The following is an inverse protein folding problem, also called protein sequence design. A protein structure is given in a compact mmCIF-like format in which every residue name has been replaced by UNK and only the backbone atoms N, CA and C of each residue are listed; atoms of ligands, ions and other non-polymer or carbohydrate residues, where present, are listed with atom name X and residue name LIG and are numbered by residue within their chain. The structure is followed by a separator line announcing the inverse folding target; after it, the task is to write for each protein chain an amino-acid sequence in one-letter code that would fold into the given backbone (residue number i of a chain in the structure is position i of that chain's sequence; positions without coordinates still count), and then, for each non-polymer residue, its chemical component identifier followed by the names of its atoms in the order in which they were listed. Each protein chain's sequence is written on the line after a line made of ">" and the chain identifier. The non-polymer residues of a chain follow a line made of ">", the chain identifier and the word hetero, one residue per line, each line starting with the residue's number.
data_IF_292994060003
#
_entry.id   IF_292994060003
#
_cell.length_a   1.000
_cell.length_b   1.000
_cell.length_c   1.000
_cell.angle_alpha   90.00
_cell.angle_beta   90.00
_cell.angle_gamma   90.00
#
_symmetry.space_group_name_H-M   'P 1'
#
loop_
_entity.id
_entity.type
_entity.pdbx_description
1 polymer ?
#
# COMPACT_ATOMS: atom_id res chain seq x y z
N UNK A 1 11.25 25.11 4.11
CA UNK A 1 11.26 26.78 3.82
C UNK A 1 12.02 27.07 2.92
N UNK A 2 13.45 26.79 3.32
CA UNK A 2 14.19 27.36 1.99
C UNK A 2 14.07 26.67 0.83
N UNK A 3 13.22 25.47 0.29
CA UNK A 3 13.50 25.18 -0.94
C UNK A 3 12.22 25.44 -1.82
N UNK A 4 11.39 26.06 -0.99
CA UNK A 4 10.17 27.06 -1.70
C UNK A 4 10.21 28.67 -1.53
N UNK A 5 11.71 28.96 -1.16
CA UNK A 5 12.42 30.19 -1.35
C UNK A 5 13.29 29.94 -2.97
N UNK A 6 14.30 29.20 -2.67
CA UNK A 6 14.42 28.86 -3.97
C UNK A 6 13.66 28.24 -5.32
N UNK A 7 12.81 27.64 -5.30
CA UNK A 7 12.36 27.22 -5.92
C UNK A 7 11.38 28.69 -7.03
N UNK A 8 11.27 29.51 -5.90
CA UNK A 8 10.31 30.52 -6.32
C UNK A 8 11.26 31.74 -6.72
N UNK A 9 12.58 31.50 -6.47
CA UNK A 9 14.18 32.70 -6.94
C UNK A 9 14.05 31.79 -8.33
N UNK A 10 14.07 30.61 -8.23
CA UNK A 10 14.55 30.12 -10.06
C UNK A 10 13.29 30.39 -11.04
N UNK A 11 11.97 30.20 -10.42
CA UNK A 11 10.87 30.26 -11.55
C UNK A 11 10.70 31.46 -11.40
N UNK A 12 10.83 32.31 -10.75
CA UNK A 12 10.92 33.93 -10.29
C UNK A 12 11.40 34.85 -11.87
N UNK A 13 12.40 34.39 -11.56
CA UNK A 13 13.69 35.20 -12.79
C UNK A 13 13.67 34.26 -13.87
N UNK A 14 13.32 33.06 -14.24
CA UNK A 14 12.98 32.64 -15.80
C UNK A 14 11.77 33.63 -16.36
N UNK A 15 10.89 33.40 -15.71
CA UNK A 15 9.29 34.04 -16.10
C UNK A 15 9.76 35.74 -16.42
N UNK A 16 10.48 36.26 -16.00
CA UNK A 16 10.66 37.61 -16.12
C UNK A 16 11.61 38.17 -17.20
N UNK A 17 12.29 37.25 -17.59
CA UNK A 17 13.82 37.26 -18.51
C UNK A 17 12.91 36.50 -19.86
N UNK A 18 12.04 35.44 -19.53
CA UNK A 18 11.27 34.89 -21.05
C UNK A 18 10.26 36.31 -21.32
N UNK A 19 9.55 37.00 -20.17
CA UNK A 19 8.61 38.13 -20.44
C UNK A 19 9.62 39.21 -21.60
N UNK A 20 10.32 39.74 -20.74
CA UNK A 20 11.54 40.73 -21.49
C UNK A 20 12.11 40.43 -22.83
N UNK A 21 12.32 39.28 -22.99
CA UNK A 21 12.69 38.83 -24.36
C UNK A 21 11.61 38.62 -25.58
N UNK A 22 10.69 38.21 -25.02
CA UNK A 22 9.48 38.35 -25.88
C UNK A 22 8.88 39.92 -26.55
N UNK A 23 8.78 40.89 -25.66
CA UNK A 23 8.84 42.37 -25.72
C UNK A 23 9.70 42.54 -26.82
N UNK A 24 11.31 42.20 -26.48
CA UNK A 24 11.79 42.92 -27.46
C UNK A 24 12.07 41.98 -28.92
N UNK A 25 11.71 40.41 -28.44
CA UNK A 25 11.18 39.69 -29.96
C UNK A 25 10.62 40.48 -30.52
N UNK A 26 9.58 40.82 -30.45
CA UNK A 26 8.26 41.71 -30.59
C UNK A 26 8.42 42.64 -31.70
N UNK A 27 9.25 43.75 -31.10
CA UNK A 27 9.98 44.89 -31.30
C UNK A 27 10.48 44.94 -32.76
N UNK A 28 11.72 43.67 -32.80
CA UNK A 28 12.91 43.12 -33.78
C UNK A 28 11.62 42.59 -34.87
N UNK A 29 10.57 42.01 -34.71
CA UNK A 29 9.74 41.54 -35.84
C UNK A 29 8.84 42.61 -36.39
N UNK A 30 8.32 43.52 -35.66
CA UNK A 30 7.77 45.13 -35.84
C UNK A 30 8.77 45.95 -37.22
N UNK A 31 10.07 45.86 -36.58
CA UNK A 31 10.90 46.76 -37.55
C UNK A 31 11.54 46.28 -38.62
N UNK A 32 11.52 44.81 -38.98
CA UNK A 32 11.89 43.82 -40.38
C UNK A 32 10.65 43.74 -41.05
N UNK A 33 9.41 43.93 -40.29
CA UNK A 33 8.04 43.62 -41.24
C UNK A 33 8.07 45.01 -42.40
N UNK A 34 8.41 45.97 -42.05
CA UNK A 34 8.40 47.46 -42.25
C UNK A 34 9.47 47.42 -43.38
N UNK A 35 10.75 46.53 -43.53
CA UNK A 35 11.70 46.85 -44.52
C UNK A 35 11.58 45.64 -45.38
N UNK A 36 10.96 44.63 -45.28
CA UNK A 36 10.75 43.46 -46.21
C UNK A 36 9.97 42.91 -46.61
N UNK A 37 8.28 43.25 -46.17
CA UNK A 37 6.97 43.03 -45.82
C UNK A 37 6.73 41.73 -46.05
N UNK A 38 5.45 41.03 -46.88
CA UNK A 38 5.16 39.88 -46.09
C UNK A 38 6.10 38.57 -46.12
N UNK A 39 6.85 38.88 -46.80
CA UNK A 39 7.99 37.68 -46.85
C UNK A 39 8.98 37.36 -45.68
N UNK A 40 8.91 38.76 -44.65
CA UNK A 40 9.24 38.19 -43.46
C UNK A 40 8.16 37.63 -42.39
N UNK A 41 7.10 37.89 -42.76
CA UNK A 41 5.77 37.31 -42.16
C UNK A 41 6.13 35.56 -42.11
N UNK A 42 5.91 34.89 -43.44
CA UNK A 42 6.47 33.96 -43.85
C UNK A 42 7.16 32.96 -43.50
N UNK A 43 8.49 34.04 -43.28
CA UNK A 43 9.58 33.02 -43.06
C UNK A 43 9.12 33.49 -41.11
N UNK A 44 8.99 34.31 -40.60
CA UNK A 44 9.32 33.96 -38.81
C UNK A 44 7.77 33.09 -38.57
N UNK A 45 6.60 32.96 -39.41
CA UNK A 45 5.91 31.60 -39.03
C UNK A 45 6.88 30.74 -39.28
N UNK A 46 7.51 30.28 -40.41
CA UNK A 46 8.25 28.67 -40.52
C UNK A 46 9.37 28.50 -39.40
N UNK A 47 10.22 29.93 -38.84
CA UNK A 47 10.70 29.43 -38.05
C UNK A 47 10.03 29.08 -36.31
N UNK A 48 8.98 29.97 -36.19
CA UNK A 48 8.00 29.69 -34.79
C UNK A 48 7.98 27.92 -34.99
N UNK A 49 6.94 27.75 -36.61
CA UNK A 49 6.88 26.21 -36.44
C UNK A 49 7.85 25.11 -36.46
N UNK A 50 9.04 25.49 -37.00
CA UNK A 50 10.17 24.36 -36.26
C UNK A 50 10.79 24.23 -35.24
N UNK A 51 10.70 26.01 -34.27
CA UNK A 51 11.05 25.70 -33.35
C UNK A 51 9.79 25.15 -32.22
N UNK A 52 8.64 25.06 -32.37
CA UNK A 52 7.98 24.38 -31.82
C UNK A 52 7.95 23.15 -32.02
N UNK A 53 8.31 22.63 -32.99
CA UNK A 53 8.21 21.28 -33.72
C UNK A 53 9.03 20.39 -32.56
N UNK A 54 10.23 21.15 -32.72
CA UNK A 54 11.93 20.70 -32.15
C UNK A 54 12.00 20.96 -30.37
N UNK A 55 10.91 21.74 -29.86
CA UNK A 55 10.75 21.73 -28.74
C UNK A 55 10.12 21.21 -27.81
N UNK A 56 9.05 20.75 -29.19
CA UNK A 56 7.91 19.40 -28.70
C UNK A 56 8.58 18.02 -28.59
N UNK A 57 9.21 17.97 -30.00
CA UNK A 57 10.36 16.50 -29.85
C UNK A 57 10.63 16.17 -28.59
N UNK A 58 11.66 17.37 -28.52
CA UNK A 58 12.54 17.30 -27.41
C UNK A 58 12.22 16.71 -26.13
N UNK A 59 10.57 17.47 -25.71
CA UNK A 59 9.76 16.91 -24.75
C UNK A 59 9.37 15.62 -24.42
N UNK A 60 9.13 15.61 -25.50
CA UNK A 60 8.35 14.26 -26.00
C UNK A 60 9.62 12.69 -25.55
N UNK A 61 10.42 13.58 -25.92
CA UNK A 61 11.96 12.38 -26.12
C UNK A 61 12.52 12.29 -24.64
N UNK A 62 12.87 13.26 -23.90
CA UNK A 62 12.86 13.37 -23.13
C UNK A 62 11.93 12.49 -21.81
N UNK A 63 10.59 12.69 -21.87
CA UNK A 63 9.36 12.28 -21.02
C UNK A 63 9.50 10.58 -21.24
N UNK A 64 9.32 10.36 -23.07
CA UNK A 64 9.97 9.27 -23.13
C UNK A 64 11.03 8.22 -22.73
N UNK A 65 12.22 9.00 -22.53
CA UNK A 65 13.11 7.92 -22.30
C UNK A 65 13.07 7.80 -20.48
N UNK A 66 12.55 8.94 -19.99
CA UNK A 66 12.08 8.78 -18.09
C UNK A 66 11.14 7.34 -17.80
N UNK A 67 9.89 7.38 -19.06
CA UNK A 67 9.28 6.44 -18.48
C UNK A 67 9.80 4.96 -19.09
N UNK A 68 10.38 5.02 -19.96
CA UNK A 68 10.96 3.84 -20.69
C UNK A 68 11.77 3.36 -19.20
N UNK A 69 12.59 3.95 -18.51
CA UNK A 69 13.69 3.86 -17.86
C UNK A 69 12.94 3.13 -16.63
N UNK A 70 11.97 4.09 -15.92
CA UNK A 70 11.19 3.94 -14.50
C UNK A 70 10.45 2.23 -14.87
N UNK A 71 10.24 2.09 -16.24
CA UNK A 71 9.05 1.16 -16.77
C UNK A 71 9.99 -0.55 -16.20
N UNK A 72 11.12 -0.05 -16.77
CA UNK A 72 12.15 -1.29 -17.01
C UNK A 72 12.88 -1.52 -15.77
N UNK A 73 12.88 -0.61 -14.86
CA UNK A 73 13.49 -0.62 -13.60
C UNK A 73 12.24 -1.11 -12.81
N UNK A 74 11.31 -1.09 -13.00
CA UNK A 74 9.71 -1.74 -12.00
C UNK A 74 9.76 -3.15 -12.27
N UNK A 75 10.24 -3.35 -14.04
CA UNK A 75 9.70 -4.86 -14.44
C UNK A 75 10.77 -5.74 -14.21
N UNK A 76 11.83 -5.33 -13.86
CA UNK A 76 13.41 -6.23 -13.49
C UNK A 76 13.13 -6.17 -12.10
N UNK A 77 12.53 -5.31 -11.13
CA UNK A 77 12.35 -5.63 -9.94
C UNK A 77 11.10 -6.78 -9.74
N UNK A 78 9.60 -6.88 -10.29
CA UNK A 78 9.25 -7.48 -10.87
C UNK A 78 9.01 -9.59 -11.20
N UNK A 79 10.30 -8.83 -12.21
CA UNK A 79 11.09 -10.53 -12.44
C UNK A 79 11.76 -10.88 -11.79
N UNK A 80 12.86 -10.17 -10.43
CA UNK A 80 13.76 -10.35 -9.53
C UNK A 80 12.92 -10.92 -8.65
N UNK A 81 11.50 -10.60 -8.28
CA UNK A 81 10.74 -10.82 -7.60
C UNK A 81 9.74 -12.24 -7.59
N UNK A 82 9.84 -12.69 -8.95
CA UNK A 82 9.11 -13.59 -9.58
C UNK A 82 10.27 -14.91 -9.86
N UNK A 83 11.15 -14.68 -9.13
CA UNK A 83 12.18 -15.59 -9.58
C UNK A 83 12.28 -16.96 -8.29
N UNK A 84 11.91 -18.02 -8.74
CA UNK A 84 12.29 -19.04 -7.89
C UNK A 84 12.89 -18.91 -6.57
N UNK A 85 12.30 -18.37 -5.31
CA UNK A 85 12.80 -18.27 -3.91
C UNK A 85 14.22 -20.16 -3.89
N UNK A 86 15.62 -19.38 -3.76
CA UNK A 86 16.31 -20.95 -3.75
C UNK A 86 15.40 -21.43 -2.36
N UNK A 87 15.44 -23.28 -2.73
CA UNK A 87 14.36 -24.23 -1.63
C UNK A 87 14.90 -23.91 -0.15
N UNK A 88 16.41 -23.25 -0.14
CA UNK A 88 17.19 -22.97 1.09
C UNK A 88 16.60 -21.69 1.68
N UNK A 89 15.53 -20.77 1.14
CA UNK A 89 14.36 -19.82 1.65
C UNK A 89 13.34 -20.06 1.55
N UNK A 90 13.33 -21.28 1.53
CA UNK A 90 11.20 -21.47 1.78
C UNK A 90 10.78 -20.73 2.94
N UNK A 91 11.30 -20.47 3.89
CA UNK A 91 10.81 -20.22 4.85
C UNK A 91 10.70 -18.62 5.04
N UNK A 92 11.05 -17.74 4.06
CA UNK A 92 10.82 -16.85 3.71
C UNK A 92 9.96 -16.36 2.16
N UNK A 93 9.15 -15.65 2.17
CA UNK A 93 7.70 -15.36 1.09
C UNK A 93 7.50 -13.77 1.47
N UNK A 94 7.58 -12.90 0.17
CA UNK A 94 7.08 -12.16 -0.33
C UNK A 94 5.40 -11.62 -0.12
N UNK A 95 5.10 -10.41 0.32
CA UNK A 95 3.75 -9.68 0.38
C UNK A 95 3.02 -10.73 -0.58
N UNK A 96 3.26 -10.55 -1.96
CA UNK A 96 2.39 -10.77 -2.69
C UNK A 96 2.18 -12.63 -2.91
N UNK A 97 3.54 -13.32 -2.66
CA UNK A 97 3.21 -14.77 -2.44
C UNK A 97 2.13 -15.01 -1.28
N UNK A 98 2.29 -14.31 0.02
CA UNK A 98 1.23 -14.32 0.96
C UNK A 98 -0.15 -14.47 0.59
N UNK A 99 -0.35 -13.22 0.07
CA UNK A 99 -1.70 -12.46 -0.73
C UNK A 99 -2.38 -13.88 -1.41
N UNK A 100 -1.77 -14.67 -2.22
CA UNK A 100 -1.75 -15.65 -3.16
C UNK A 100 -1.98 -16.67 -2.50
N UNK A 101 -0.78 -17.36 -1.46
CA UNK A 101 -1.68 -17.95 -0.71
C UNK A 101 -2.82 -18.31 0.45
N UNK A 102 -2.91 -16.87 0.74
CA UNK A 102 -3.99 -16.58 1.53
C UNK A 102 -5.51 -16.54 1.06
N UNK A 103 -5.26 -16.05 -0.81
CA UNK A 103 -6.24 -16.10 -1.57
C UNK A 103 -7.08 -17.78 -2.16
N UNK A 104 -5.99 -18.40 -1.83
CA UNK A 104 -6.19 -20.22 -2.17
C UNK A 104 -6.10 -20.94 -1.46
N UNK A 105 -6.15 -20.60 0.16
CA UNK A 105 -6.07 -21.00 1.64
C UNK A 105 -7.66 -21.73 1.60
N UNK A 106 -7.14 -23.52 2.05
CA UNK A 106 -8.63 -23.70 2.64
C UNK A 106 -8.71 -23.60 4.38
N UNK A 107 -8.39 -22.87 4.86
CA UNK A 107 -8.23 -22.51 6.51
C UNK A 107 -9.55 -22.56 6.69
N UNK A 108 -10.12 -22.29 7.71
CA UNK A 108 -11.38 -22.34 8.42
C UNK A 108 -11.41 -20.73 9.04
N UNK A 109 -10.10 -20.75 9.73
CA UNK A 109 -9.73 -19.32 10.56
C UNK A 109 -8.17 -18.89 10.07
N UNK A 110 -8.29 -17.89 10.37
CA UNK A 110 -7.04 -16.84 9.97
C UNK A 110 -7.08 -16.10 11.41
N UNK A 111 -6.10 -15.51 12.09
CA UNK A 111 -5.51 -14.80 13.28
C UNK A 111 -5.00 -14.03 12.67
N UNK A 112 -5.13 -12.90 12.62
CA UNK A 112 -4.26 -11.92 12.35
C UNK A 112 -3.86 -11.27 14.36
N UNK A 113 -2.56 -10.99 13.92
CA UNK A 113 -1.62 -10.62 15.47
C UNK A 113 -1.02 -9.19 14.75
N UNK A 114 -1.62 -7.94 15.02
CA UNK A 114 -0.79 -6.54 14.48
C UNK A 114 -1.01 -5.46 15.24
N UNK A 115 0.07 -4.81 15.65
CA UNK A 115 0.05 -3.79 16.12
C UNK A 115 -0.38 -2.42 15.35
N UNK A 116 -1.01 -2.45 13.80
CA UNK A 116 -1.72 -1.68 13.23
C UNK A 116 -1.88 -1.77 11.93
N UNK A 117 -3.75 -1.77 11.87
CA UNK A 117 -4.23 -2.17 11.09
C UNK A 117 -4.66 -1.16 9.79
N UNK A 118 -3.52 -0.16 9.51
CA UNK A 118 -3.58 0.77 8.39
C UNK A 118 -3.93 0.05 7.22
N UNK A 119 -3.10 -0.90 6.89
CA UNK A 119 -2.59 -2.40 6.09
C UNK A 119 -4.15 -2.33 5.42
N UNK A 120 -4.81 -3.06 6.61
CA UNK A 120 -6.07 -3.63 6.40
C UNK A 120 -7.26 -2.60 5.38
N UNK A 121 -6.83 -1.74 6.33
CA UNK A 121 -8.29 -0.57 6.04
C UNK A 121 -7.89 0.34 4.99
N UNK A 122 -7.08 0.73 3.88
CA UNK A 122 -6.37 1.50 2.56
C UNK A 122 -6.27 0.61 1.75
N UNK A 123 -6.96 -0.03 0.92
CA UNK A 123 -6.94 -0.13 -0.58
C UNK A 123 -5.77 -1.36 -0.39
N UNK A 124 -5.25 -1.96 0.69
CA UNK A 124 -4.05 -2.38 0.25
C UNK A 124 -4.56 -4.10 -0.07
N UNK A 125 -3.18 -4.73 -0.93
CA UNK A 125 -3.23 -6.31 -1.03
C UNK A 125 -3.81 -7.21 -0.52
N UNK A 126 -4.35 -7.26 0.84
CA UNK A 126 -5.05 -8.22 1.57
C UNK A 126 -6.68 -7.81 2.06
N UNK A 127 -6.54 -6.57 1.39
CA UNK A 127 -8.36 -5.92 2.24
C UNK A 127 -9.21 -6.84 0.81
N UNK A 128 -8.46 -6.97 -0.63
CA UNK A 128 -9.81 -8.18 -1.54
C UNK A 128 -9.73 -9.27 -1.41
N UNK A 129 -8.50 -9.96 -0.50
CA UNK A 129 -8.41 -11.50 -0.30
C UNK A 129 -9.08 -11.66 1.28
N UNK A 130 -8.93 -10.50 2.03
CA UNK A 130 -9.90 -10.70 3.40
C UNK A 130 -11.24 -11.15 2.65
N UNK A 131 -11.72 -10.14 2.21
CA UNK A 131 -13.08 -9.83 1.68
C UNK A 131 -13.78 -11.22 0.64
N UNK A 132 -12.90 -12.14 -0.09
CA UNK A 132 -13.04 -13.13 -0.42
C UNK A 132 -13.22 -14.27 0.45
N UNK A 133 -12.06 -14.46 1.02
CA UNK A 133 -12.02 -15.37 2.19
C UNK A 133 -13.15 -14.97 2.81
N UNK A 134 -13.94 -14.10 3.39
CA UNK A 134 -14.93 -14.01 4.37
C UNK A 134 -16.41 -14.43 3.16
N UNK A 135 -16.51 -13.90 2.25
CA UNK A 135 -17.14 -15.05 1.25
C UNK A 135 -17.24 -16.78 1.16
N UNK A 136 -16.50 -17.17 1.36
CA UNK A 136 -15.74 -18.70 1.56
C UNK A 136 -16.00 -19.27 2.77
N UNK A 137 -16.57 -18.13 3.62
CA UNK A 137 -17.13 -18.77 5.06
C UNK A 137 -15.71 -18.63 6.31
N UNK A 138 -14.13 -18.12 5.30
CA UNK A 138 -13.25 -18.32 6.68
C UNK A 138 -13.48 -17.16 7.55
N UNK A 139 -13.26 -17.48 8.91
CA UNK A 139 -13.32 -16.82 10.30
C UNK A 139 -12.19 -16.04 10.57
N UNK A 140 -11.95 -14.46 10.60
CA UNK A 140 -10.86 -13.89 10.99
C UNK A 140 -11.20 -13.45 12.31
N UNK A 141 -9.59 -13.32 13.20
CA UNK A 141 -9.57 -13.13 14.13
C UNK A 141 -8.50 -12.21 14.62
N UNK A 142 -8.91 -10.64 14.92
CA UNK A 142 -7.76 -9.54 14.76
C UNK A 142 -7.69 -9.49 16.04
N UNK A 143 -6.24 -9.61 16.62
CA UNK A 143 -5.56 -9.00 17.97
C UNK A 143 -4.71 -7.84 17.62
N UNK A 144 -5.29 -6.75 18.65
CA UNK A 144 -4.87 -5.59 18.28
C UNK A 144 -5.21 -4.95 19.71
N UNK A 145 -3.64 -3.77 19.66
CA UNK A 145 -3.97 -2.75 20.80
C UNK A 145 -5.53 -2.09 21.45
N UNK A 146 -5.56 -2.28 22.31
CA UNK A 146 -6.61 -1.12 23.02
C UNK A 146 -6.81 -0.23 23.21
N UNK A 147 -6.56 0.83 21.71
CA UNK A 147 -5.84 2.52 22.14
C UNK A 147 -7.14 2.76 21.73
N UNK A 148 -7.27 4.56 21.48
CA UNK A 148 -8.58 4.73 20.95
C UNK A 148 -8.68 4.41 19.07
N UNK A 149 -7.23 4.64 19.15
CA UNK A 149 -7.22 4.53 17.41
C UNK A 149 -7.44 3.33 17.11
N UNK A 150 -6.68 2.47 17.67
CA UNK A 150 -7.18 1.35 16.97
C UNK A 150 -8.80 0.26 16.98
N UNK A 151 -9.74 1.14 18.33
CA UNK A 151 -10.72 0.69 18.44
C UNK A 151 -11.68 1.91 17.11
N UNK A 152 -11.07 2.93 16.57
CA UNK A 152 -11.79 3.37 15.38
C UNK A 152 -11.46 2.56 14.23
N UNK A 153 -10.10 2.19 13.75
CA UNK A 153 -9.74 1.49 13.00
C UNK A 153 -10.68 0.15 12.39
N UNK A 154 -10.86 -0.69 13.73
CA UNK A 154 -11.39 -2.02 14.05
C UNK A 154 -13.02 -1.47 13.58
N UNK A 155 -13.64 -0.31 13.91
CA UNK A 155 -14.96 0.13 13.67
C UNK A 155 -15.22 0.27 12.19
N UNK A 156 -13.73 0.84 11.53
CA UNK A 156 -13.86 0.98 9.57
C UNK A 156 -13.45 -0.11 9.67
N UNK A 157 -12.92 -1.09 9.67
CA UNK A 157 -13.11 -2.52 8.85
C UNK A 157 -13.97 -3.52 9.46
N UNK A 158 -15.02 -3.24 10.18
CA UNK A 158 -15.98 -4.28 10.57
C UNK A 158 -16.92 -3.21 9.61
N UNK A 159 -16.70 -2.21 9.23
CA UNK A 159 -17.83 -1.68 8.60
C UNK A 159 -17.56 -1.90 6.68
N UNK A 160 -16.48 -1.46 6.74
CA UNK A 160 -15.64 -2.02 5.18
C UNK A 160 -16.58 -3.83 4.96
N UNK A 161 -16.64 -4.47 5.79
CA UNK A 161 -16.94 -6.17 5.18
C UNK A 161 -18.38 -6.00 5.75
N UNK A 162 -19.01 -5.39 5.92
CA UNK A 162 -20.60 -5.22 6.37
C UNK A 162 -20.65 -5.72 7.40
N UNK A 163 -20.14 -5.55 8.54
CA UNK A 163 -20.33 -5.91 9.64
C UNK A 163 -20.54 -7.64 9.67
N UNK A 164 -20.09 -7.62 8.89
CA UNK A 164 -20.09 -9.58 8.81
C UNK A 164 -19.60 -10.52 10.11
N UNK A 165 -20.25 -11.17 10.65
CA UNK A 165 -20.28 -11.60 11.62
C UNK A 165 -18.74 -13.06 11.90
N UNK A 166 -18.44 -13.21 10.95
CA UNK A 166 -16.53 -13.73 11.01
C UNK A 166 -15.70 -12.89 11.03
N UNK A 167 -15.74 -11.49 11.20
CA UNK A 167 -14.54 -10.46 11.47
C UNK A 167 -14.78 -10.52 13.47
N UNK A 168 -14.07 -11.12 13.88
CA UNK A 168 -13.55 -11.14 15.59
C UNK A 168 -12.59 -10.22 15.37
N UNK A 169 -12.46 -9.12 16.90
CA UNK A 169 -12.12 -8.31 16.97
C UNK A 169 -11.68 -8.31 18.53
N UNK A 170 -10.31 -8.37 19.11
CA UNK A 170 -9.68 -8.80 20.59
C UNK A 170 -8.79 -7.63 20.25
N UNK A 171 -9.31 -6.75 22.22
CA UNK A 171 -7.95 -5.93 21.87
C UNK A 171 -7.16 -6.18 22.85
N UNK A 172 -5.92 -6.53 22.93
CA UNK A 172 -5.33 -6.87 23.88
C UNK A 172 -4.25 -5.58 24.63
N UNK A 173 -3.87 -5.76 25.84
CA UNK A 173 -3.20 -4.75 26.72
C UNK A 173 -1.64 -4.60 26.02
N UNK A 174 -1.45 -3.08 25.78
CA UNK A 174 -0.14 -2.61 25.59
C UNK A 174 1.40 -3.60 25.74
N UNK A 175 1.12 -4.24 27.08
CA UNK A 175 2.20 -4.78 27.65
C UNK A 175 2.28 -5.88 26.99
N UNK A 176 1.07 -6.64 25.79
CA UNK A 176 1.65 -7.64 24.95
C UNK A 176 2.36 -7.21 23.93
N UNK A 177 2.11 -5.98 23.41
CA UNK A 177 2.36 -5.18 21.92
C UNK A 177 3.85 -4.78 22.69
N UNK A 178 4.04 -4.56 23.63
CA UNK A 178 5.31 -3.97 23.69
C UNK A 178 6.44 -5.21 23.53
N UNK A 179 6.76 -6.31 23.06
CA UNK A 179 7.34 -7.37 22.81
C UNK A 179 7.61 -7.40 21.36
N UNK A 180 6.11 -6.75 20.32
CA UNK A 180 6.32 -7.32 19.16
C UNK A 180 5.30 -6.19 18.61
N UNK A 181 6.57 -4.69 18.78
CA UNK A 181 5.80 -3.49 18.18
C UNK A 181 5.75 -3.43 16.81
N UNK A 182 6.99 -4.02 15.98
CA UNK A 182 7.46 -4.28 14.46
C UNK A 182 6.77 -5.38 13.81
N UNK A 183 5.83 -6.30 14.63
CA UNK A 183 5.25 -7.79 14.11
C UNK A 183 4.50 -7.90 13.81
N UNK A 184 4.04 -7.91 12.82
CA UNK A 184 2.53 -8.91 12.34
C UNK A 184 2.92 -10.48 12.02
N UNK A 185 1.90 -10.73 12.85
CA UNK A 185 1.69 -12.49 12.71
C UNK A 185 0.63 -12.74 12.32
N UNK A 186 0.62 -13.45 11.09
CA UNK A 186 -0.85 -14.40 10.77
C UNK A 186 -0.32 -16.06 11.08
N UNK A 187 -1.67 -16.32 11.55
CA UNK A 187 -2.38 -17.94 11.86
C UNK A 187 -3.06 -18.53 11.00
N UNK A 188 -2.78 -19.08 10.26
CA UNK A 188 -3.69 -20.16 9.61
C UNK A 188 -4.20 -21.43 10.46
N UNK A 189 -5.18 -21.88 10.80
CA UNK A 189 -5.74 -22.72 11.51
C UNK A 189 -5.38 -23.04 12.88
N UNK A 190 -5.55 -22.33 13.98
CA UNK A 190 -4.24 -22.20 15.17
C UNK A 190 -4.66 -23.05 15.58
N UNK A 191 -5.68 -24.23 15.93
CA UNK A 191 -5.72 -25.24 16.49
C UNK A 191 -5.89 -26.38 16.09
N UNK A 192 -5.55 -26.57 14.35
CA UNK A 192 -4.80 -27.73 13.68
C UNK A 192 -5.55 -29.43 13.50
N UNK A 193 -6.45 -29.43 14.45
CA UNK A 193 -6.72 -30.81 14.66
C UNK A 193 -7.68 -31.38 13.71
N UNK A 194 -8.87 -30.54 12.80
CA UNK A 194 -9.77 -31.19 12.41
C UNK A 194 -10.24 -29.91 11.22
N UNK A 195 -9.39 -28.84 11.01
CA UNK A 195 -9.91 -27.70 10.15
C UNK A 195 -9.46 -27.83 8.65
N UNK A 196 -9.30 -28.93 7.97
CA UNK A 196 -9.11 -28.65 6.82
C UNK A 196 -8.21 -28.39 5.98
N UNK A 197 -7.27 -27.83 6.96
CA UNK A 197 -5.53 -27.50 6.14
C UNK A 197 -4.64 -27.90 7.63
N UNK A 198 -3.27 -27.53 6.91
CA UNK A 198 -2.02 -27.84 7.80
C UNK A 198 -2.35 -26.36 8.79
N UNK A 199 -1.86 -26.57 10.22
CA UNK A 199 -1.73 -25.20 10.76
C UNK A 199 -0.64 -24.82 10.50
N UNK A 200 -0.18 -23.48 9.79
CA UNK A 200 1.25 -22.50 9.15
C UNK A 200 0.66 -21.33 9.76
N UNK A 201 2.27 -20.42 10.24
CA UNK A 201 1.94 -19.22 10.63
C UNK A 201 3.14 -18.22 9.83
N UNK A 202 3.37 -17.00 9.20
CA UNK A 202 4.40 -16.27 9.08
C UNK A 202 4.17 -14.75 10.01
N UNK A 203 5.28 -14.20 10.12
CA UNK A 203 5.49 -12.89 10.39
C UNK A 203 6.61 -12.35 9.94
N UNK A 204 6.02 -10.88 9.99
CA UNK A 204 6.43 -9.60 9.19
C UNK A 204 7.94 -9.39 9.32
N UNK A 205 8.76 -9.43 8.91
CA UNK A 205 10.18 -8.44 9.26
C UNK A 205 9.98 -7.03 9.25
N UNK A 206 10.81 -6.66 10.06
CA UNK A 206 10.77 -5.58 10.43
C UNK A 206 11.86 -4.78 9.31
N UNK A 207 11.41 -4.75 7.99
CA UNK A 207 12.33 -4.43 7.00
C UNK A 207 12.08 -3.13 6.58
N UNK A 208 13.16 -1.94 6.19
CA UNK A 208 12.93 -0.95 5.27
C UNK A 208 12.00 -1.06 4.21
N UNK A 209 10.91 -0.47 4.19
CA UNK A 209 9.64 -0.20 3.50
C UNK A 209 10.10 -0.46 1.93
N UNK A 210 11.56 0.36 1.65
CA UNK A 210 12.34 0.34 0.14
C UNK A 210 13.03 -1.42 0.04
N UNK A 211 13.33 -2.11 0.98
CA UNK A 211 13.76 -3.78 0.75
C UNK A 211 12.22 -4.34 0.50
N UNK A 212 11.19 -3.66 0.59
CA UNK A 212 9.63 -4.70 0.20
C UNK A 212 9.16 -5.01 1.74
N UNK A 213 8.42 -5.99 1.59
CA UNK A 213 7.88 -6.50 2.81
C UNK A 213 7.54 -7.79 3.21
N UNK A 214 8.36 -8.32 3.54
CA UNK A 214 8.57 -9.79 3.31
C UNK A 214 8.35 -10.89 4.79
N UNK A 215 8.01 -11.94 4.49
CA UNK A 215 7.25 -12.73 5.92
C UNK A 215 7.88 -13.73 5.88
N UNK A 216 8.42 -14.12 7.20
CA UNK A 216 9.13 -15.26 7.63
C UNK A 216 7.66 -16.47 8.18
N UNK A 217 8.16 -17.66 8.03
CA UNK A 217 7.49 -18.46 8.29
C UNK A 217 7.85 -18.92 9.35
N UNK A 218 6.99 -19.06 10.55
CA UNK A 218 7.06 -19.64 12.21
C UNK A 218 7.14 -20.86 12.27
N UNK A 219 7.97 -21.27 13.39
CA UNK A 219 7.99 -22.72 13.75
C UNK A 219 6.81 -22.76 14.70
N UNK A 220 6.41 -24.48 14.92
CA UNK A 220 4.97 -24.87 15.92
C UNK A 220 5.29 -24.36 17.30
N UNK A 221 6.65 -24.50 17.71
CA UNK A 221 6.66 -23.89 19.25
C UNK A 221 6.45 -22.48 19.59
N UNK A 222 6.80 -21.48 18.47
CA UNK A 222 6.04 -20.41 18.79
C UNK A 222 4.73 -19.94 18.60
N UNK A 223 4.02 -20.55 17.53
CA UNK A 223 2.65 -21.18 16.76
C UNK A 223 1.40 -21.40 18.46
N UNK A 224 2.15 -22.29 18.83
CA UNK A 224 1.84 -22.79 20.20
C UNK A 224 2.07 -21.67 21.17
N UNK A 225 3.10 -21.04 21.45
CA UNK A 225 3.44 -19.87 22.29
C UNK A 225 2.31 -18.96 22.48
N UNK A 226 1.64 -18.70 21.53
CA UNK A 226 1.37 -17.42 20.72
C UNK A 226 0.13 -17.52 21.48
N UNK A 227 -0.80 -18.70 20.81
CA UNK A 227 -1.92 -19.36 20.94
C UNK A 227 -2.23 -19.49 22.62
N UNK A 228 -1.09 -20.24 22.85
CA UNK A 228 -1.19 -20.28 24.38
C UNK A 228 -1.39 -18.75 25.33
N UNK A 229 -0.87 -17.50 24.94
CA UNK A 229 -0.93 -16.61 25.91
C UNK A 229 -2.13 -16.04 25.01
N UNK A 230 -2.61 -16.33 23.92
CA UNK A 230 -4.18 -15.55 23.32
C UNK A 230 -5.11 -15.83 23.78
N UNK A 231 -4.96 -17.24 23.88
CA UNK A 231 -6.46 -17.96 25.22
C UNK A 231 -6.70 -17.29 25.85
N UNK A 232 -4.83 -16.97 26.92
CA UNK A 232 -5.44 -16.89 27.70
C UNK A 232 -6.36 -15.41 28.17
N UNK A 233 -5.92 -14.79 27.30
CA UNK A 233 -6.14 -13.25 26.93
C UNK A 233 -7.49 -12.98 26.72
N UNK A 234 -8.21 -14.24 25.89
CA UNK A 234 -9.44 -14.33 25.39
C UNK A 234 -10.71 -14.52 26.99
N UNK A 235 -10.06 -15.37 27.86
CA UNK A 235 -10.44 -16.02 28.94
C UNK A 235 -10.90 -15.03 29.84
N UNK A 236 -10.07 -13.66 30.07
CA UNK A 236 -10.35 -13.08 31.35
C UNK A 236 -10.56 -11.54 30.29
N UNK A 237 -11.31 -11.79 29.16
CA UNK A 237 -12.76 -11.17 28.52
C UNK A 237 -13.81 -11.38 29.42
N UNK A 238 -14.64 -10.61 30.08
CA UNK A 238 -15.68 -10.10 31.35
C UNK A 238 -16.57 -10.57 29.90
N UNK A 239 -17.14 -11.48 30.25
CA UNK A 239 -18.25 -11.66 29.12
C UNK A 239 -20.15 -10.74 29.35
N UNK A 240 -19.44 -9.87 30.27
CA UNK A 240 -21.19 -9.08 30.70
C UNK A 240 -21.28 -7.97 29.70
N UNK A 241 -20.25 -8.20 27.93
CA UNK A 241 -20.67 -7.08 26.82
C UNK A 241 -21.23 -8.21 25.73
N UNK A 242 -21.47 -9.29 26.06
CA UNK A 242 -22.41 -10.28 24.96
C UNK A 242 -24.03 -9.57 25.18
N UNK A 243 -24.61 -8.18 24.59
CA UNK A 243 -25.44 -8.16 24.64
C UNK A 243 -26.17 -8.74 23.73
N UNK A 244 -27.43 -9.32 24.81
CA UNK A 244 -28.20 -10.04 24.73
C UNK A 244 -29.49 -9.24 23.69
N UNK A 245 -29.23 -9.79 22.44
CA UNK A 245 -30.21 -9.15 21.13
C UNK A 245 -31.60 -9.85 21.59
N UNK A 246 -32.22 -8.63 22.08
CA UNK A 246 -33.60 -8.61 22.10
C UNK A 246 -34.23 -9.18 21.27
N UNK A 247 -34.24 -10.60 21.15
CA UNK A 247 -35.90 -10.84 20.39
C UNK A 247 -37.34 -10.48 20.99
N UNK A 248 -37.54 -9.12 19.97
CA UNK A 248 -38.45 -8.50 19.92
C UNK A 248 -39.48 -9.51 19.31
N UNK A 249 -39.85 -10.74 19.94
CA UNK A 249 -41.12 -11.62 19.36
C UNK A 249 -42.32 -10.16 19.49
N UNK A 250 -42.51 -9.52 17.72
CA UNK A 250 -43.46 -9.12 17.71
C UNK A 250 -44.62 -10.51 17.82
N UNK A 251 -45.98 -9.88 18.50
CA UNK A 251 -47.93 -10.64 18.91
C UNK A 251 -48.10 -10.06 17.68
#
# INVERSE_FOLDING_TARGET
>A
MNRLREWATDQGLSVVVITVLTVLFSVVLAEFQTKFGYLTMIVSLLTVLILYSLTSFLAFHSIGRRISGDVQETLAVIEARQAPVPEALSWLIATEQLVAFESQTKAREIWLISPDLSEDIIDAPFSRVVRENLTRGIEYHFFIPDTAVMRSRAEQLRRRHNQSALVHVNFLSDEFFFLVQDFDFVIYNPYAVDAGGPRIAYMGLPLSKADGRWQARVGDNLIDALIGQLSRADAHQPRGARRTGMVVEGS
#
